data_IF_708708106893
#
_entry.id   IF_708708106893
#
_cell.length_a   1.000
_cell.length_b   1.000
_cell.length_c   1.000
_cell.angle_alpha   90.00
_cell.angle_beta   90.00
_cell.angle_gamma   90.00
#
_symmetry.space_group_name_H-M   'P 1'
#
loop_
_entity.id
_entity.type
_entity.pdbx_description
1 polymer ?
#
# COMPACT_ATOMS: atom_id res chain seq x y z
N UNK A 1 0.50 5.55 -21.73
CA UNK A 1 0.57 6.56 -20.85
C UNK A 1 1.25 7.72 -21.16
N UNK A 2 1.50 8.01 -22.54
CA UNK A 2 2.02 9.06 -22.94
C UNK A 2 3.29 8.84 -22.75
N UNK A 3 4.19 8.52 -22.47
CA UNK A 3 5.76 8.86 -21.41
C UNK A 3 6.38 9.10 -22.76
N UNK A 4 6.92 10.01 -22.99
CA UNK A 4 7.92 10.28 -24.00
C UNK A 4 9.36 9.28 -24.51
N UNK A 5 9.44 8.64 -25.61
CA UNK A 5 9.95 7.99 -26.12
C UNK A 5 11.67 7.16 -25.48
N UNK A 6 11.86 8.76 -25.43
CA UNK A 6 13.61 8.93 -24.83
C UNK A 6 13.46 8.72 -23.56
N UNK A 7 12.78 9.31 -22.25
CA UNK A 7 12.58 8.41 -21.10
C UNK A 7 12.24 7.22 -20.91
N UNK A 8 11.59 6.71 -21.63
CA UNK A 8 11.45 4.77 -21.76
C UNK A 8 12.88 4.34 -22.09
N UNK A 9 13.61 5.09 -23.23
CA UNK A 9 14.87 4.39 -23.23
C UNK A 9 16.18 4.56 -22.55
N UNK A 10 16.08 5.63 -21.57
CA UNK A 10 16.68 5.53 -20.57
C UNK A 10 16.29 4.94 -19.32
N UNK A 11 14.86 4.62 -18.88
CA UNK A 11 14.59 4.20 -18.07
C UNK A 11 15.45 2.45 -18.08
N UNK A 12 14.97 1.68 -19.31
CA UNK A 12 15.21 0.41 -20.02
C UNK A 12 17.00 0.68 -19.68
N UNK A 13 18.01 1.49 -20.39
CA UNK A 13 19.25 1.23 -19.65
C UNK A 13 19.42 1.14 -18.53
N UNK A 14 18.82 2.30 -17.71
CA UNK A 14 18.92 2.34 -16.04
C UNK A 14 18.67 0.47 -15.59
N UNK A 15 17.66 0.29 -15.96
CA UNK A 15 17.69 -1.08 -15.30
C UNK A 15 17.87 -2.66 -15.77
N UNK A 16 18.87 -2.23 -17.38
CA UNK A 16 19.50 -3.24 -17.98
C UNK A 16 20.41 -3.90 -17.26
N UNK A 17 20.34 -5.24 -17.43
CA UNK A 17 21.69 -5.69 -16.69
C UNK A 17 22.23 -5.43 -15.10
N UNK A 18 21.17 -5.28 -14.50
CA UNK A 18 21.25 -4.99 -13.23
C UNK A 18 21.06 -6.40 -12.42
N UNK A 19 22.73 -6.29 -11.86
CA UNK A 19 23.17 -7.78 -11.23
C UNK A 19 23.11 -7.25 -8.97
N UNK A 20 22.28 -8.27 -8.54
CA UNK A 20 22.67 -8.40 -7.33
C UNK A 20 23.62 -9.24 -6.46
N UNK A 21 23.98 -8.99 -5.06
CA UNK A 21 24.13 -10.08 -4.27
C UNK A 21 24.24 -9.69 -2.84
N UNK A 22 23.98 -10.91 -1.75
CA UNK A 22 23.00 -10.74 -1.03
C UNK A 22 24.25 -11.09 0.17
N UNK A 23 24.33 -10.21 0.95
CA UNK A 23 25.21 -10.14 2.27
C UNK A 23 24.48 -11.01 3.61
N UNK A 24 24.73 -11.97 4.12
CA UNK A 24 24.56 -12.58 5.13
C UNK A 24 25.27 -12.94 6.16
N UNK A 25 25.35 -11.86 7.16
CA UNK A 25 26.85 -11.95 8.12
C UNK A 25 27.74 -11.94 7.80
N UNK A 26 28.88 -13.03 7.73
CA UNK A 26 30.30 -13.33 7.26
C UNK A 26 30.10 -13.52 6.12
N UNK A 27 29.02 -14.12 5.15
CA UNK A 27 29.39 -14.43 3.67
C UNK A 27 28.24 -13.64 2.74
N UNK A 28 28.71 -13.75 1.86
CA UNK A 28 28.71 -13.05 0.77
C UNK A 28 27.64 -13.85 -0.65
N UNK A 29 26.92 -13.93 -1.10
CA UNK A 29 26.24 -14.74 -2.21
C UNK A 29 26.88 -14.19 -3.49
N UNK A 30 27.26 -15.41 -4.67
CA UNK A 30 27.48 -14.92 -6.26
C UNK A 30 26.28 -14.31 -6.52
N UNK A 31 27.21 -13.23 -7.62
CA UNK A 31 26.36 -12.43 -8.13
C UNK A 31 25.21 -13.03 -9.01
N UNK A 32 23.96 -12.19 -8.86
CA UNK A 32 22.75 -12.76 -10.21
C UNK A 32 22.16 -11.71 -11.02
N UNK A 33 21.65 -12.10 -11.73
CA UNK A 33 21.26 -10.75 -12.61
C UNK A 33 19.46 -10.77 -11.68
N UNK A 34 18.97 -9.48 -11.83
CA UNK A 34 17.50 -9.01 -11.26
C UNK A 34 17.20 -8.62 -12.54
N UNK A 35 16.00 -9.89 -13.19
CA UNK A 35 14.83 -9.64 -14.51
C UNK A 35 14.12 -9.20 -14.25
N UNK A 36 13.43 -8.80 -12.94
CA UNK A 36 12.46 -8.17 -12.69
C UNK A 36 12.27 -7.06 -11.74
N UNK A 37 11.56 -6.15 -11.13
CA UNK A 37 11.13 -5.07 -10.06
C UNK A 37 11.93 -3.75 -10.36
N UNK A 38 11.91 -3.09 -9.12
CA UNK A 38 12.37 -1.99 -8.88
C UNK A 38 13.04 -2.17 -7.50
N UNK A 39 14.24 -1.34 -7.87
CA UNK A 39 15.51 -1.48 -6.87
C UNK A 39 14.73 -0.78 -5.54
N UNK A 40 14.60 -1.49 -4.21
CA UNK A 40 14.37 -0.64 -2.98
C UNK A 40 15.10 0.27 -2.83
N UNK A 41 14.55 1.49 -2.40
CA UNK A 41 15.84 3.10 -2.05
C UNK A 41 16.33 3.44 -3.33
N UNK A 42 15.76 3.64 -4.61
CA UNK A 42 15.72 4.29 -5.68
C UNK A 42 14.90 5.40 -5.65
N UNK A 43 14.96 6.89 -5.62
CA UNK A 43 14.26 7.54 -5.92
C UNK A 43 12.96 7.37 -6.85
N UNK A 44 13.34 6.70 -7.70
CA UNK A 44 12.25 6.60 -9.14
C UNK A 44 11.50 4.99 -8.79
N UNK A 45 11.81 4.21 -7.63
CA UNK A 45 11.36 3.40 -7.78
C UNK A 45 9.96 3.33 -7.51
N UNK A 46 9.23 4.54 -6.68
CA UNK A 46 8.22 4.81 -6.09
C UNK A 46 7.13 4.86 -7.29
N UNK A 47 7.91 5.90 -7.99
CA UNK A 47 7.37 6.61 -9.18
C UNK A 47 6.52 5.40 -10.20
N UNK A 48 7.58 4.73 -10.83
CA UNK A 48 7.39 3.68 -11.20
C UNK A 48 6.56 2.60 -11.03
N UNK A 49 6.51 2.37 -9.58
CA UNK A 49 5.77 1.25 -9.02
C UNK A 49 4.37 1.81 -9.40
N UNK A 50 4.15 3.44 -8.67
CA UNK A 50 2.54 3.60 -8.82
C UNK A 50 2.32 3.73 -10.33
N UNK A 51 2.81 4.53 -11.35
CA UNK A 51 3.08 4.49 -12.91
C UNK A 51 2.31 2.88 -13.13
N UNK A 52 3.37 2.11 -12.53
CA UNK A 52 2.41 0.49 -13.01
C UNK A 52 1.45 -0.59 -12.46
N UNK A 53 0.76 0.24 -11.36
CA UNK A 53 -0.51 0.05 -10.38
C UNK A 53 -1.30 0.71 -11.10
N UNK A 54 -1.40 2.09 -11.56
CA UNK A 54 -2.54 2.38 -12.47
C UNK A 54 -2.36 2.09 -13.52
N UNK A 55 -1.71 1.29 -14.06
CA UNK A 55 -1.24 0.98 -15.82
C UNK A 55 -2.66 -0.49 -15.23
N UNK A 56 -2.19 -1.29 -14.08
CA UNK A 56 -3.02 -2.26 -13.74
C UNK A 56 -4.98 -1.90 -13.72
N UNK A 57 -4.88 -0.82 -12.47
CA UNK A 57 -6.17 -0.44 -12.37
C UNK A 57 -7.18 0.25 -13.47
N UNK A 58 -5.96 0.77 -14.65
CA UNK A 58 -7.00 1.26 -15.81
C UNK A 58 -7.30 -0.12 -16.59
N UNK A 59 -6.44 -1.34 -16.77
CA UNK A 59 -6.47 -2.21 -17.57
C UNK A 59 -7.48 -3.14 -16.71
N UNK A 60 -8.15 -2.48 -15.77
CA UNK A 60 -9.28 -3.22 -14.74
C UNK A 60 -10.71 -2.65 -14.84
N UNK A 61 -10.54 -1.72 -15.48
CA UNK A 61 -11.66 -0.96 -16.27
C UNK A 61 -12.53 -0.31 -15.03
N UNK A 62 -12.02 0.14 -13.80
CA UNK A 62 -12.85 0.81 -12.55
C UNK A 62 -12.97 1.53 -12.81
N UNK A 63 -12.54 2.88 -13.82
CA UNK A 63 -13.01 3.84 -14.01
C UNK A 63 -14.20 3.66 -14.70
N UNK A 64 -14.94 2.89 -15.44
CA UNK A 64 -15.94 2.88 -16.34
C UNK A 64 -16.75 1.81 -15.65
N UNK A 65 -16.83 1.43 -14.11
CA UNK A 65 -17.18 0.54 -13.47
C UNK A 65 -18.21 1.29 -13.00
N UNK A 66 -19.79 1.06 -12.83
CA UNK A 66 -20.59 1.79 -11.86
C UNK A 66 -20.83 1.37 -10.18
N UNK A 67 -19.23 0.61 -10.23
CA UNK A 67 -18.88 -0.32 -8.94
C UNK A 67 -18.60 0.40 -7.77
N UNK A 68 -19.00 0.50 -6.81
CA UNK A 68 -18.23 1.73 -5.85
C UNK A 68 -19.41 2.62 -4.72
N UNK A 69 -19.28 3.14 -3.81
CA UNK A 69 -19.88 4.08 -3.09
C UNK A 69 -19.61 5.50 -3.44
N UNK A 70 -21.06 5.69 -3.31
CA UNK A 70 -21.34 7.12 -3.57
C UNK A 70 -20.90 7.68 -2.69
N UNK A 71 -19.60 9.37 -2.62
CA UNK A 71 -19.56 9.86 -1.66
C UNK A 71 -19.32 11.22 -2.28
N UNK A 72 -20.06 12.28 -1.78
CA UNK A 72 -20.28 13.74 -2.33
C UNK A 72 -20.25 13.53 -3.54
N UNK A 73 -21.61 13.17 -4.79
CA UNK A 73 -21.30 13.13 -5.93
C UNK A 73 -20.48 12.39 -6.68
N UNK A 74 -19.41 11.61 -5.93
CA UNK A 74 -18.29 11.21 -7.26
C UNK A 74 -18.57 9.37 -6.36
N UNK A 75 -18.42 8.21 -7.27
CA UNK A 75 -18.15 7.07 -7.14
C UNK A 75 -16.97 6.59 -7.17
N UNK A 76 -16.66 6.23 -5.82
CA UNK A 76 -15.21 5.74 -4.85
C UNK A 76 -15.33 4.40 -5.16
N UNK A 77 -14.96 3.54 -5.89
CA UNK A 77 -14.52 2.27 -5.91
C UNK A 77 -12.83 1.76 -5.71
N UNK A 78 -12.02 2.44 -5.50
CA UNK A 78 -10.88 1.62 -4.73
C UNK A 78 -10.26 3.35 -4.04
N UNK A 79 -9.30 2.86 -3.05
CA UNK A 79 -8.44 3.64 -2.55
C UNK A 79 -6.79 3.24 -2.58
N UNK A 80 -5.25 3.78 -2.96
CA UNK A 80 -4.36 2.99 -3.07
C UNK A 80 -3.45 4.11 -2.84
N UNK A 81 -2.56 2.95 -2.19
CA UNK A 81 -1.22 3.79 -1.09
C UNK A 81 -0.10 2.95 -1.23
N UNK A 82 0.57 3.28 -1.90
CA UNK A 82 1.68 2.04 -2.85
C UNK A 82 1.23 0.82 -3.09
N UNK A 83 1.69 -0.29 -2.51
CA UNK A 83 0.80 -1.70 -3.24
C UNK A 83 -0.31 -2.22 -2.25
N UNK A 84 -0.70 -0.91 -0.88
CA UNK A 84 -1.93 -1.49 -0.60
C UNK A 84 -2.96 -0.37 -1.04
N UNK A 85 -3.95 -1.57 -1.65
CA UNK A 85 -5.36 -1.18 -2.06
C UNK A 85 -6.33 -1.57 -1.62
N UNK A 86 -7.28 -0.01 -1.40
CA UNK A 86 -9.01 -1.15 -0.81
C UNK A 86 -9.89 -0.40 -1.73
N UNK A 87 -10.57 -1.83 -2.05
CA UNK A 87 -11.83 -2.04 -2.92
C UNK A 87 -13.02 -1.65 -2.49
N UNK A 88 -13.91 -1.31 -2.84
CA UNK A 88 -15.33 -0.38 -2.13
C UNK A 88 -16.27 -0.75 -3.10
N UNK A 89 -17.35 -1.66 -2.86
CA UNK A 89 -18.74 -1.95 -3.48
C UNK A 89 -19.86 -1.66 -2.59
N UNK A 90 -20.93 -1.62 -3.09
CA UNK A 90 -22.67 -1.49 -2.33
C UNK A 90 -22.97 -2.87 -2.34
N UNK A 91 -22.21 -3.79 -2.68
CA UNK A 91 -22.59 -5.60 -2.67
C UNK A 91 -21.62 -6.16 -2.96
N UNK A 92 -21.95 -7.26 -2.10
CA UNK A 92 -20.88 -8.58 -2.03
C UNK A 92 -20.48 -9.39 -3.67
N UNK A 93 -21.63 -9.19 -4.46
CA UNK A 93 -21.28 -9.76 -5.94
C UNK A 93 -20.70 -8.55 -6.45
N UNK A 94 -20.47 -7.90 -6.35
CA UNK A 94 -19.71 -6.30 -6.93
C UNK A 94 -18.13 -6.59 -6.33
N UNK A 95 -17.89 -6.72 -5.00
CA UNK A 95 -16.92 -6.61 -4.35
C UNK A 95 -16.22 -8.08 -5.15
N UNK A 96 -16.72 -8.86 -5.32
CA UNK A 96 -16.24 -10.03 -5.34
C UNK A 96 -15.62 -9.55 -7.13
N UNK A 97 -16.69 -9.36 -8.19
CA UNK A 97 -16.07 -8.87 -9.33
C UNK A 97 -15.28 -8.54 -9.47
N UNK A 98 -14.68 -7.49 -8.48
CA UNK A 98 -14.43 -6.16 -8.42
C UNK A 98 -12.77 -7.08 -8.00
N UNK A 99 -12.60 -7.89 -6.56
CA UNK A 99 -11.36 -8.51 -6.64
C UNK A 99 -10.68 -9.48 -7.47
N UNK A 100 -11.91 -10.12 -8.06
CA UNK A 100 -11.18 -11.26 -9.26
C UNK A 100 -10.54 -10.58 -9.97
N UNK A 101 -11.31 -9.47 -11.19
CA UNK A 101 -10.87 -8.40 -12.13
C UNK A 101 -9.72 -8.12 -11.52
N UNK A 102 -9.28 -7.31 -10.25
CA UNK A 102 -7.90 -6.58 -9.79
C UNK A 102 -6.82 -8.21 -10.14
N UNK A 103 -6.94 -8.97 -9.03
CA UNK A 103 -6.82 -10.33 -9.26
C UNK A 103 -6.02 -10.89 -10.90
N UNK A 104 -6.93 -10.94 -11.81
CA UNK A 104 -6.67 -11.71 -12.92
C UNK A 104 -5.59 -10.87 -13.73
N UNK A 105 -6.34 -9.24 -13.35
CA UNK A 105 -4.89 -8.39 -14.28
C UNK A 105 -3.60 -8.30 -13.51
N UNK A 106 -3.81 -7.64 -12.29
CA UNK A 106 -2.52 -8.08 -11.52
C UNK A 106 -1.65 -9.32 -11.85
N UNK A 107 -1.80 -10.59 -12.16
CA UNK A 107 -1.29 -11.73 -12.06
C UNK A 107 -0.81 -11.73 -13.27
N UNK A 108 -1.31 -11.15 -14.41
CA UNK A 108 -1.14 -11.21 -16.29
C UNK A 108 -0.04 -9.99 -16.16
N UNK A 109 0.47 -9.77 -15.45
CA UNK A 109 1.66 -7.94 -15.29
C UNK A 109 2.64 -8.86 -14.05
N UNK A 110 2.52 -10.02 -13.38
CA UNK A 110 3.20 -10.83 -12.09
C UNK A 110 3.18 -10.13 -11.19
N UNK A 111 1.98 -9.59 -10.75
CA UNK A 111 1.79 -9.20 -9.07
C UNK A 111 1.10 -10.15 -8.86
N UNK A 112 1.15 -10.95 -7.41
CA UNK A 112 0.37 -11.59 -7.20
C UNK A 112 -0.36 -10.94 -6.08
N UNK A 113 -1.68 -10.97 -5.59
CA UNK A 113 -2.80 -10.72 -4.48
C UNK A 113 -1.91 -11.44 -3.21
N UNK A 114 -1.50 -11.68 -2.17
CA UNK A 114 -1.50 -11.92 -1.03
C UNK A 114 -2.92 -12.08 -0.54
N UNK A 115 -3.88 -13.23 -0.54
CA UNK A 115 -4.78 -13.70 0.45
C UNK A 115 -4.38 -13.54 1.48
N UNK A 116 -3.59 -13.65 1.77
CA UNK A 116 -3.39 -13.61 3.62
C UNK A 116 -3.25 -13.01 4.64
N UNK A 117 -2.83 -11.82 3.89
CA UNK A 117 -3.20 -10.17 4.06
C UNK A 117 -4.80 -8.97 3.38
N UNK A 118 -5.48 -10.11 2.97
CA UNK A 118 -6.19 -9.56 2.15
C UNK A 118 -7.11 -9.84 3.52
N UNK A 119 -8.03 -8.77 3.46
CA UNK A 119 -9.17 -8.79 4.88
C UNK A 119 -10.28 -7.90 3.97
N UNK A 120 -11.48 -8.81 4.35
CA UNK A 120 -12.87 -8.05 4.43
C UNK A 120 -13.46 -7.59 5.00
N UNK A 121 -13.88 -6.67 5.12
CA UNK A 121 -15.04 -6.13 5.60
C UNK A 121 -16.28 -5.13 5.26
N UNK A 122 -17.23 -5.76 5.44
CA UNK A 122 -18.57 -5.03 5.91
C UNK A 122 -19.45 -4.52 6.76
N UNK A 123 -20.43 -3.62 6.55
CA UNK A 123 -21.69 -3.10 7.52
C UNK A 123 -22.79 -4.11 7.70
N UNK A 124 -22.42 -5.33 7.59
CA UNK A 124 -23.38 -6.33 7.70
C UNK A 124 -23.15 -7.79 7.59
N UNK A 125 -23.45 -9.02 8.23
CA UNK A 125 -22.84 -10.14 8.40
C UNK A 125 -22.67 -10.83 7.30
N UNK A 126 -21.28 -11.15 7.11
CA UNK A 126 -20.48 -11.51 6.30
C UNK A 126 -20.41 -12.93 6.69
N UNK A 127 -20.59 -13.60 5.65
CA UNK A 127 -20.41 -15.45 5.88
C UNK A 127 -19.13 -15.33 4.84
N UNK A 128 -18.47 -16.71 5.25
CA UNK A 128 -17.17 -16.89 4.40
C UNK A 128 -16.86 -16.45 3.31
N UNK A 129 -16.08 -15.85 3.04
CA UNK A 129 -15.06 -15.16 1.60
C UNK A 129 -14.40 -16.19 1.40
N UNK A 130 -14.48 -16.60 -0.19
CA UNK A 130 -13.47 -17.25 -0.71
C UNK A 130 -12.97 -16.99 -1.76
N UNK A 131 -11.52 -16.94 -2.49
CA UNK A 131 -11.16 -16.28 -3.13
C UNK A 131 -10.06 -17.71 -4.04
N UNK A 132 -10.81 -18.20 -5.15
CA UNK A 132 -9.53 -19.61 -5.43
C UNK A 132 -9.65 -20.35 -4.65
N UNK A 133 -10.40 -20.85 -3.92
CA UNK A 133 -10.58 -22.28 -2.85
C UNK A 133 -9.74 -21.64 -1.53
N UNK A 134 -9.03 -20.12 -1.41
CA UNK A 134 -8.98 -19.69 -0.57
C UNK A 134 -9.45 -18.81 0.27
N UNK A 135 -9.49 -18.99 1.86
CA UNK A 135 -10.48 -18.51 2.57
C UNK A 135 -9.69 -17.27 2.72
N UNK A 136 -10.65 -16.01 2.79
CA UNK A 136 -10.10 -14.24 2.90
C UNK A 136 -10.76 -14.10 4.58
N UNK A 137 -9.98 -13.24 5.17
CA UNK A 137 -10.44 -13.12 6.34
C UNK A 137 -11.63 -11.95 6.69
N UNK A 138 -12.69 -12.09 7.22
CA UNK A 138 -13.37 -11.45 7.42
C UNK A 138 -13.53 -10.49 8.49
N UNK A 139 -13.04 -8.94 8.93
CA UNK A 139 -13.01 -8.29 10.09
C UNK A 139 -13.90 -7.37 10.31
N UNK A 140 -14.26 -7.37 11.66
CA UNK A 140 -15.02 -5.80 11.66
C UNK A 140 -14.39 -4.55 11.97
N UNK A 141 -12.79 -4.54 11.60
CA UNK A 141 -12.05 -3.42 11.65
C UNK A 141 -11.26 -3.92 10.83
N UNK A 142 -10.56 -2.75 10.08
CA UNK A 142 -8.78 -3.24 9.71
C UNK A 142 -8.02 -1.64 9.83
N UNK A 143 -6.78 -2.17 9.50
CA UNK A 143 -5.93 -0.38 9.56
C UNK A 143 -5.83 -0.08 8.27
N UNK A 144 -5.86 1.10 7.80
CA UNK A 144 -5.36 1.44 6.49
C UNK A 144 -4.25 2.99 6.68
N UNK A 145 -3.58 2.57 6.16
CA UNK A 145 -2.57 3.67 6.18
C UNK A 145 -2.12 4.55 7.87
N UNK A 146 -1.98 3.65 8.48
CA UNK A 146 -2.29 3.81 9.99
C UNK A 146 -3.78 4.40 10.72
N UNK A 147 -4.76 4.52 9.97
CA UNK A 147 -5.88 5.11 10.60
C UNK A 147 -6.79 3.26 10.62
N UNK A 148 -7.34 3.27 11.97
CA UNK A 148 -8.40 2.35 12.20
C UNK A 148 -9.63 2.49 11.25
N UNK A 149 -10.32 1.78 10.79
CA UNK A 149 -11.34 2.05 9.91
C UNK A 149 -12.80 0.99 10.40
N UNK A 150 -13.87 1.15 11.11
CA UNK A 150 -14.82 0.09 11.64
C UNK A 150 -15.91 -0.01 10.70
N UNK A 151 -16.31 -1.04 10.46
CA UNK A 151 -17.46 -1.64 10.00
C UNK A 151 -18.72 -0.58 10.55
N UNK A 152 -18.76 -0.70 12.04
CA UNK A 152 -20.28 0.27 12.57
C UNK A 152 -20.06 1.84 12.16
N UNK A 153 -19.00 2.28 11.17
CA UNK A 153 -18.30 3.55 11.36
C UNK A 153 -17.71 4.63 12.19
N UNK A 154 -17.64 4.12 13.49
CA UNK A 154 -17.77 4.63 14.53
C UNK A 154 -16.16 4.57 14.57
N UNK A 155 -15.72 6.63 14.57
CA UNK A 155 -14.34 7.31 14.40
C UNK A 155 -14.21 7.27 15.73
N UNK A 156 -14.56 7.21 16.89
CA UNK A 156 -14.42 7.66 18.46
C UNK A 156 -12.84 7.29 18.98
N UNK A 157 -13.31 6.11 18.41
CA UNK A 157 -11.81 5.02 19.00
C UNK A 157 -10.80 5.48 18.25
N UNK A 158 -10.65 5.82 17.46
CA UNK A 158 -9.30 6.19 16.16
C UNK A 158 -9.13 7.37 16.81
N UNK A 159 -9.72 8.53 16.86
CA UNK A 159 -9.22 9.71 17.64
C UNK A 159 -8.67 9.47 18.80
N UNK A 160 -9.02 8.77 19.78
CA UNK A 160 -8.92 8.52 21.05
C UNK A 160 -7.51 7.76 20.99
N UNK A 161 -7.11 6.84 20.14
CA UNK A 161 -6.10 6.27 19.66
C UNK A 161 -4.99 7.30 19.03
N UNK A 162 -5.57 8.05 18.58
CA UNK A 162 -4.04 8.91 18.19
C UNK A 162 -4.02 10.01 19.10
N UNK A 163 -4.85 10.72 19.77
CA UNK A 163 -4.53 11.52 21.23
C UNK A 163 -3.78 10.40 21.95
N UNK A 164 -3.74 9.55 22.15
CA UNK A 164 -2.93 8.58 23.30
C UNK A 164 -1.76 8.29 22.15
N UNK A 165 -1.63 7.73 21.23
CA UNK A 165 -0.19 7.59 20.43
C UNK A 165 0.62 9.28 20.20
N UNK A 166 -0.17 10.40 20.34
CA UNK A 166 0.36 11.90 20.33
C UNK A 166 0.95 12.09 21.40
N UNK A 167 0.50 11.77 22.91
CA UNK A 167 0.57 12.02 24.42
C UNK A 167 1.96 11.47 24.38
N UNK A 168 2.21 9.64 23.91
CA UNK A 168 3.32 8.79 24.62
C UNK A 168 4.43 9.39 23.49
N UNK A 169 4.34 10.23 22.02
CA UNK A 169 5.39 10.47 21.51
C UNK A 169 5.92 11.74 22.09
N UNK A 170 5.08 12.84 22.67
CA UNK A 170 5.20 13.64 23.26
C UNK A 170 6.12 13.36 24.80
N UNK A 171 5.22 12.24 25.78
CA UNK A 171 6.46 11.74 26.83
C UNK A 171 7.67 11.25 26.78
N UNK A 172 7.54 10.17 25.18
CA UNK A 172 9.40 10.21 25.19
C UNK A 172 10.29 11.45 24.25
N UNK A 173 9.57 12.39 23.72
CA UNK A 173 10.23 13.62 23.56
C UNK A 173 10.92 14.39 24.79
N UNK A 174 10.05 14.10 25.82
CA UNK A 174 10.35 15.52 27.05
C UNK A 174 11.91 14.86 27.62
N UNK A 175 11.66 13.80 27.91
CA UNK A 175 13.14 13.17 28.51
C UNK A 175 13.94 14.00 27.62
N UNK A 176 14.27 14.01 26.07
CA UNK A 176 15.03 14.81 25.40
C UNK A 176 15.10 16.13 25.17
N UNK A 177 14.06 16.63 25.45
CA UNK A 177 13.97 18.04 25.18
C UNK A 177 14.46 18.53 26.94
N UNK A 178 13.99 17.58 27.75
CA UNK A 178 15.02 17.83 29.06
C UNK A 178 16.12 17.76 29.30
N UNK A 179 16.51 16.89 28.30
CA UNK A 179 18.66 16.91 28.53
C UNK A 179 18.91 17.75 28.39
N UNK A 180 19.65 18.33 29.60
CA UNK A 180 21.11 19.06 29.06
C UNK A 180 22.15 19.37 28.33
N UNK A 181 22.38 18.09 27.86
CA UNK A 181 23.25 17.98 26.81
C UNK A 181 22.95 18.67 25.56
N UNK A 182 21.54 18.53 25.29
CA UNK A 182 21.30 19.05 23.87
C UNK A 182 21.53 21.07 24.44
N UNK A 183 21.20 21.60 25.11
CA UNK A 183 21.10 22.97 25.36
C UNK A 183 22.70 23.45 25.22
N UNK A 184 23.08 22.83 25.53
CA UNK A 184 25.06 23.19 25.75
C UNK A 184 25.22 22.86 24.27
N UNK A 185 25.36 22.32 23.19
CA UNK A 185 25.45 22.30 22.37
C UNK A 185 25.40 22.98 21.46
N UNK A 186 23.83 23.70 21.35
CA UNK A 186 23.48 25.06 20.66
C UNK A 186 24.66 26.70 21.12
N UNK A 187 25.07 26.51 21.70
CA UNK A 187 26.08 27.52 22.92
C UNK A 187 27.16 27.63 22.12
N UNK A 188 27.69 26.84 21.45
CA UNK A 188 29.41 26.37 21.13
C UNK A 188 29.39 26.74 19.76
N UNK A 189 28.23 27.09 18.80
CA UNK A 189 28.28 27.68 17.56
C UNK A 189 27.73 28.91 17.07
N UNK A 190 28.11 29.55 18.15
CA UNK A 190 28.28 31.24 17.81
C UNK A 190 29.16 32.04 17.90
#
# INVERSE_FOLDING_TARGET
MGTPGHLTFLLRNLYAGQEATVRTGHKTTDQFQIGKGVSQGYILSPCLFNLYAEYIMRNVGLDEAQAGIKIARRNINNLRYADDTTLMAESKEEQKNLLIKVKEKSEKVGIKLNIQKTNIMASGPITLWQVDGETVETGSDFIFWGSKISADGDYSYEVKRHLLLGRKAMTNLDNILKSRDILHHQQRSI
#
